data_IF_597221695450
#
_entry.id   IF_597221695450
#
_cell.length_a   1.000
_cell.length_b   1.000
_cell.length_c   1.000
_cell.angle_alpha   90.00
_cell.angle_beta   90.00
_cell.angle_gamma   90.00
#
_symmetry.space_group_name_H-M   'P 1'
#
loop_
_entity.id
_entity.type
_entity.pdbx_description
1 polymer ?
#
# COMPACT_ATOMS: atom_id res chain seq x y z
N UNK A 1 -0.24 -6.27 -13.67
CA UNK A 1 -0.92 -6.05 -12.43
C UNK A 1 0.29 -5.65 -11.22
N UNK A 2 -0.07 -4.16 -10.84
CA UNK A 2 0.53 -3.39 -10.28
C UNK A 2 0.53 -3.49 -8.71
N UNK A 3 1.73 -4.18 -8.09
CA UNK A 3 1.91 -4.55 -6.63
C UNK A 3 2.07 -3.34 -6.06
N UNK A 4 2.96 -2.16 -6.07
CA UNK A 4 3.40 -1.56 -5.51
C UNK A 4 3.31 0.15 -5.99
N UNK A 5 2.49 0.23 -6.48
CA UNK A 5 2.34 1.74 -6.93
C UNK A 5 1.88 2.78 -5.74
N UNK A 6 2.08 3.68 -6.47
CA UNK A 6 1.32 5.03 -5.38
C UNK A 6 0.74 6.26 -6.53
N UNK A 7 -0.45 6.32 -6.61
CA UNK A 7 -0.73 7.23 -7.95
C UNK A 7 -1.86 8.33 -7.75
N UNK A 8 -1.95 9.15 -8.09
CA UNK A 8 -2.83 10.35 -7.98
C UNK A 8 -3.37 10.35 -9.36
N UNK A 9 -4.68 11.63 -9.73
CA UNK A 9 -4.91 12.11 -10.61
C UNK A 9 -4.07 13.13 -11.22
N UNK A 10 -3.83 13.72 -12.32
CA UNK A 10 -3.18 14.88 -13.18
C UNK A 10 -4.50 15.22 -13.11
N UNK A 11 -3.65 16.95 -12.97
CA UNK A 11 -4.60 18.09 -13.15
C UNK A 11 -5.43 17.72 -14.72
N UNK A 12 -4.74 17.34 -15.74
CA UNK A 12 -4.66 16.90 -16.95
C UNK A 12 -6.51 15.92 -17.23
N UNK A 13 -6.68 15.44 -15.77
CA UNK A 13 -7.77 14.30 -16.02
C UNK A 13 -8.61 14.77 -16.15
N UNK A 14 -9.94 14.45 -16.76
CA UNK A 14 -10.61 15.32 -17.23
C UNK A 14 -12.31 15.05 -16.30
N UNK A 15 -12.18 13.92 -15.59
CA UNK A 15 -13.63 13.53 -14.60
C UNK A 15 -13.66 14.58 -13.23
N UNK A 16 -14.49 15.45 -13.09
CA UNK A 16 -15.14 16.44 -12.26
C UNK A 16 -15.17 15.92 -10.78
N UNK A 17 -15.46 14.48 -10.15
CA UNK A 17 -15.68 14.56 -8.90
C UNK A 17 -14.29 13.80 -8.42
N UNK A 18 -12.93 14.00 -8.75
CA UNK A 18 -11.94 13.64 -7.95
C UNK A 18 -10.99 14.60 -8.12
N UNK A 19 -9.96 14.68 -6.57
CA UNK A 19 -8.82 15.74 -6.52
C UNK A 19 -8.17 14.96 -7.89
N UNK A 20 -7.36 16.48 -8.23
CA UNK A 20 -6.53 16.48 -9.01
C UNK A 20 -5.09 17.09 -8.25
N UNK A 21 -4.09 16.35 -8.37
CA UNK A 21 -2.29 17.02 -8.34
C UNK A 21 -1.85 17.87 -9.36
N UNK A 22 -1.87 18.96 -8.85
CA UNK A 22 -1.18 20.31 -10.35
C UNK A 22 -0.17 20.27 -10.01
N UNK A 23 1.20 19.53 -10.86
CA UNK A 23 2.61 19.91 -10.47
C UNK A 23 2.74 21.42 -10.28
N UNK A 24 2.26 22.63 -11.71
CA UNK A 24 2.81 24.11 -11.73
C UNK A 24 2.21 24.72 -10.28
N UNK A 25 1.65 24.14 -9.22
CA UNK A 25 2.04 24.58 -8.10
C UNK A 25 2.55 23.84 -6.45
N UNK A 26 3.23 23.48 -7.03
CA UNK A 26 4.37 22.85 -6.05
C UNK A 26 5.93 23.25 -6.17
N UNK A 27 6.50 23.47 -5.31
CA UNK A 27 7.90 24.23 -5.54
C UNK A 27 8.64 23.21 -5.73
N UNK A 28 8.55 21.67 -5.00
CA UNK A 28 9.23 20.66 -5.28
C UNK A 28 9.19 19.48 -5.74
N UNK A 29 7.87 20.23 -6.80
CA UNK A 29 8.29 19.04 -7.73
C UNK A 29 8.90 18.89 -8.61
N UNK A 30 9.62 17.86 -8.96
CA UNK A 30 10.00 17.35 -9.88
C UNK A 30 9.86 16.26 -11.21
N UNK A 31 9.92 17.29 -12.36
CA UNK A 31 9.39 16.44 -13.64
C UNK A 31 10.43 15.55 -13.88
N UNK A 32 9.90 14.14 -13.81
CA UNK A 32 10.19 12.63 -14.54
C UNK A 32 10.18 12.16 -15.57
N UNK A 33 11.09 11.54 -16.30
CA UNK A 33 11.20 10.63 -17.44
C UNK A 33 10.39 9.76 -17.32
N UNK A 34 9.25 9.36 -18.38
CA UNK A 34 8.44 7.83 -18.12
C UNK A 34 6.88 7.97 -18.29
N UNK A 35 6.66 7.99 -19.61
CA UNK A 35 5.17 7.34 -20.00
C UNK A 35 4.88 5.99 -19.32
N UNK A 36 3.48 6.19 -18.86
CA UNK A 36 2.90 4.93 -17.65
C UNK A 36 1.86 4.66 -18.86
N UNK A 37 1.62 3.63 -19.29
CA UNK A 37 0.76 2.84 -19.59
C UNK A 37 -0.16 1.60 -19.36
N UNK A 38 -0.69 1.46 -18.47
CA UNK A 38 -0.20 -0.22 -17.57
C UNK A 38 -1.93 -0.41 -16.99
N UNK A 39 -2.56 -1.43 -18.14
CA UNK A 39 -3.54 -2.16 -17.95
C UNK A 39 -4.90 -0.64 -18.07
N UNK A 40 -5.42 -0.57 -17.32
CA UNK A 40 -6.59 1.30 -17.91
C UNK A 40 -5.72 2.28 -17.48
N UNK A 41 -4.60 2.22 -16.51
CA UNK A 41 -3.99 3.42 -16.44
C UNK A 41 -3.33 4.26 -17.09
N UNK A 42 -3.19 5.33 -17.65
CA UNK A 42 -2.72 6.03 -18.74
C UNK A 42 -2.41 7.27 -17.78
N UNK A 43 -0.55 7.74 -17.81
CA UNK A 43 0.18 8.74 -17.46
C UNK A 43 1.81 9.17 -17.36
N UNK A 44 1.39 9.52 -16.73
CA UNK A 44 3.79 10.06 -16.41
C UNK A 44 3.67 9.97 -14.98
N UNK A 45 5.12 9.82 -14.99
CA UNK A 45 5.94 9.55 -13.77
C UNK A 45 6.60 10.97 -13.29
N UNK A 46 6.12 11.45 -11.92
CA UNK A 46 6.41 12.78 -11.07
C UNK A 46 6.96 12.40 -9.81
N UNK A 47 7.84 13.45 -9.32
CA UNK A 47 8.30 12.94 -7.93
C UNK A 47 7.91 14.57 -7.39
N UNK A 48 7.37 14.36 -5.99
CA UNK A 48 7.75 15.37 -4.97
C UNK A 48 7.47 14.73 -3.74
N UNK A 49 7.72 15.87 -2.37
CA UNK A 49 7.46 15.27 -1.40
C UNK A 49 5.95 15.16 -0.85
N UNK A 50 5.85 14.39 -0.17
CA UNK A 50 4.37 13.87 0.44
C UNK A 50 4.51 13.85 1.86
N UNK A 51 3.35 14.75 2.12
CA UNK A 51 2.57 14.45 3.58
C UNK A 51 1.79 13.01 4.03
N UNK A 52 1.97 12.76 4.65
CA UNK A 52 1.13 10.98 5.09
C UNK A 52 1.15 11.95 6.81
N UNK A 53 -0.26 11.58 7.60
CA UNK A 53 -0.58 11.76 8.81
C UNK A 53 0.66 12.88 9.67
N UNK A 54 1.04 14.18 9.25
CA UNK A 54 1.90 15.13 9.30
C UNK A 54 3.48 14.75 9.29
N UNK A 55 3.79 13.42 8.58
CA UNK A 55 4.87 13.20 8.46
C UNK A 55 5.63 13.78 6.60
N UNK A 56 5.84 14.37 6.31
CA UNK A 56 6.91 14.76 5.54
C UNK A 56 7.69 13.85 5.11
N UNK A 57 7.59 13.10 3.90
CA UNK A 57 8.34 12.28 3.25
C UNK A 57 9.06 12.97 1.73
N UNK A 58 10.40 13.46 1.71
CA UNK A 58 11.27 14.19 0.62
C UNK A 58 11.36 12.92 -0.90
N UNK A 59 11.13 13.51 -1.69
CA UNK A 59 11.54 12.87 -2.96
C UNK A 59 10.81 11.72 -3.22
N UNK A 60 9.47 11.80 -3.02
CA UNK A 60 8.87 10.30 -3.01
C UNK A 60 8.36 10.47 -4.80
N UNK A 61 8.44 9.40 -5.69
CA UNK A 61 8.47 9.17 -7.15
C UNK A 61 6.87 8.69 -6.90
N UNK A 62 5.93 9.19 -8.26
CA UNK A 62 4.44 8.31 -7.92
C UNK A 62 3.85 8.90 -9.64
N UNK A 63 3.15 8.02 -9.84
CA UNK A 63 2.19 8.50 -10.68
C UNK A 63 0.85 9.38 -11.06
N UNK A 64 1.21 10.22 -12.17
CA UNK A 64 0.09 10.88 -12.51
C UNK A 64 -0.51 10.37 -13.54
N UNK A 65 -2.11 10.22 -13.44
CA UNK A 65 -2.96 9.50 -13.85
C UNK A 65 -3.64 10.43 -14.98
N UNK A 66 -3.38 10.33 -16.17
CA UNK A 66 -4.37 11.42 -17.02
C UNK A 66 -4.99 11.22 -17.68
N UNK A 67 -5.95 9.38 -17.81
CA UNK A 67 -6.44 9.31 -18.62
C UNK A 67 -6.75 7.43 -17.90
N UNK A 68 -8.02 7.09 -18.00
CA UNK A 68 -8.39 5.65 -17.71
C UNK A 68 -8.78 5.41 -18.65
N UNK A 69 -8.59 4.18 -19.34
CA UNK A 69 -9.89 3.41 -20.52
C UNK A 69 -10.83 2.86 -19.75
N UNK A 70 -12.34 3.56 -20.43
CA UNK A 70 -13.48 3.72 -19.97
C UNK A 70 -14.25 2.17 -20.23
N UNK A 71 -13.70 1.26 -19.33
CA UNK A 71 -14.74 -0.41 -19.45
C UNK A 71 -15.12 -0.51 -17.59
N UNK A 72 -15.70 0.02 -17.39
CA UNK A 72 -16.62 -0.19 -16.42
C UNK A 72 -16.03 0.37 -14.77
N UNK A 73 -15.08 1.34 -14.72
CA UNK A 73 -13.86 1.20 -13.62
C UNK A 73 -14.52 2.91 -13.18
N UNK A 74 -15.12 2.99 -11.88
CA UNK A 74 -15.16 4.17 -10.91
C UNK A 74 -14.56 3.81 -9.60
N UNK A 75 -13.39 3.84 -9.56
CA UNK A 75 -13.14 4.44 -8.44
C UNK A 75 -13.50 5.43 -7.96
N UNK A 76 -14.52 5.42 -6.77
CA UNK A 76 -14.49 6.53 -5.71
C UNK A 76 -13.43 7.43 -4.96
N UNK A 77 -11.98 6.93 -5.31
CA UNK A 77 -11.04 7.74 -4.43
C UNK A 77 -10.06 8.16 -5.41
N UNK A 78 -9.84 9.51 -4.85
CA UNK A 78 -8.30 10.24 -5.62
C UNK A 78 -7.63 9.63 -6.41
N UNK A 79 -6.88 8.66 -5.41
CA UNK A 79 -5.63 7.73 -5.59
C UNK A 79 -5.45 6.99 -5.31
N UNK A 80 -4.46 5.96 -4.75
CA UNK A 80 -3.55 5.14 -4.38
C UNK A 80 -2.59 5.02 -3.81
N UNK A 81 -2.31 4.19 -2.80
CA UNK A 81 -1.17 4.23 -2.24
C UNK A 81 -0.83 2.98 -1.62
N UNK A 82 0.32 2.08 -2.09
CA UNK A 82 0.47 0.61 -1.78
C UNK A 82 0.98 0.48 -0.88
N UNK A 83 1.23 -0.48 0.15
CA UNK A 83 1.72 -0.76 1.51
C UNK A 83 2.68 -1.80 1.51
N UNK A 84 2.51 -2.19 0.32
CA UNK A 84 3.03 -3.38 -0.13
C UNK A 84 4.97 -3.63 -0.19
N UNK A 85 5.60 -4.72 0.46
CA UNK A 85 6.77 -4.21 0.30
C UNK A 85 7.69 -5.41 -0.57
N UNK A 86 8.75 -4.65 -1.13
CA UNK A 86 9.50 -5.85 -2.46
C UNK A 86 11.18 -4.98 -2.02
N UNK A 87 11.72 -6.53 -1.98
CA UNK A 87 13.43 -6.18 -2.23
C UNK A 87 13.76 -5.91 -3.34
N UNK A 88 12.62 -6.44 -4.26
CA UNK A 88 12.70 -5.96 -5.58
C UNK A 88 12.14 -5.16 -6.72
N UNK A 89 10.82 -4.47 -5.77
CA UNK A 89 10.82 -3.07 -6.53
C UNK A 89 12.08 -2.48 -6.98
N UNK A 90 11.87 -2.02 -7.87
CA UNK A 90 12.31 -0.69 -8.43
C UNK A 90 11.97 0.30 -8.08
N UNK A 91 13.28 1.46 -7.49
CA UNK A 91 12.97 2.86 -7.32
C UNK A 91 12.12 3.19 -7.59
N UNK A 92 11.73 3.31 -8.98
CA UNK A 92 10.55 4.28 -9.84
C UNK A 92 8.82 3.57 -9.43
N UNK A 93 8.82 2.69 -8.95
CA UNK A 93 7.91 2.02 -8.31
C UNK A 93 7.58 1.45 -6.77
N UNK A 94 8.41 2.27 -6.11
CA UNK A 94 8.26 2.32 -4.51
C UNK A 94 7.54 3.11 -3.92
N UNK A 95 6.66 2.48 -3.05
CA UNK A 95 5.72 2.80 -1.67
C UNK A 95 6.66 3.77 -0.95
N UNK A 96 5.65 5.16 -1.12
CA UNK A 96 5.91 6.16 -0.10
C UNK A 96 6.53 5.05 1.08
N UNK A 97 5.95 4.96 1.70
CA UNK A 97 5.90 3.52 3.19
C UNK A 97 7.09 3.57 2.97
N UNK A 98 7.09 3.00 2.15
CA UNK A 98 9.12 1.87 2.22
C UNK A 98 9.82 2.97 1.74
N UNK A 99 9.97 4.28 1.17
CA UNK A 99 11.09 5.21 0.76
C UNK A 99 11.26 5.78 2.17
N UNK A 100 10.20 5.84 2.91
CA UNK A 100 10.11 6.44 4.84
C UNK A 100 10.89 5.35 5.33
N UNK A 101 10.70 4.49 5.82
CA UNK A 101 11.26 3.32 6.19
C UNK A 101 12.83 3.37 5.94
N UNK A 102 12.92 2.87 4.15
CA UNK A 102 14.59 3.08 3.82
C UNK A 102 15.49 4.85 4.19
N UNK A 103 14.82 5.33 4.21
CA UNK A 103 15.47 7.01 4.77
C UNK A 103 15.77 7.44 5.63
N UNK A 104 14.74 6.62 6.69
CA UNK A 104 14.88 6.62 8.35
C UNK A 104 14.29 7.92 8.47
N UNK A 105 13.11 8.10 7.89
CA UNK A 105 12.07 9.02 8.02
C UNK A 105 10.99 8.89 9.41
N UNK A 106 10.82 6.96 9.86
CA UNK A 106 10.08 7.11 10.65
C UNK A 106 11.20 6.51 12.16
N UNK A 107 10.66 6.44 13.19
CA UNK A 107 11.46 6.13 14.41
C UNK A 107 11.87 4.79 14.70
N UNK A 108 10.57 3.30 14.50
CA UNK A 108 10.64 2.66 14.07
C UNK A 108 10.27 1.88 12.48
N UNK A 109 11.12 0.88 12.11
CA UNK A 109 10.97 0.45 10.52
C UNK A 109 9.82 -0.93 10.81
N UNK A 110 8.29 -0.45 11.45
CA UNK A 110 6.81 -0.81 11.20
C UNK A 110 5.82 0.13 11.00
N UNK A 111 4.61 -0.11 10.75
CA UNK A 111 3.57 0.57 10.52
C UNK A 111 2.19 -0.38 11.58
N UNK A 112 1.19 -0.08 12.11
CA UNK A 112 0.14 -0.41 12.49
C UNK A 112 -1.51 -0.16 11.50
N UNK A 113 -2.00 -1.16 11.44
CA UNK A 113 -3.55 -0.95 10.75
C UNK A 113 -4.62 -1.16 11.60
N UNK A 114 -5.23 -0.38 12.05
CA UNK A 114 -6.37 -0.97 12.66
C UNK A 114 -8.02 -0.12 11.63
N UNK A 115 -8.64 -1.60 11.66
CA UNK A 115 -9.97 -1.34 11.10
C UNK A 115 -10.92 -1.17 11.69
N UNK A 116 -11.93 -0.20 11.70
CA UNK A 116 -12.92 -0.40 12.35
C UNK A 116 -14.30 -0.53 12.18
N UNK A 117 -14.85 -1.23 12.75
CA UNK A 117 -16.48 -1.55 11.75
C UNK A 117 -16.98 -2.51 11.07
N UNK A 118 -17.77 -3.35 10.61
CA UNK A 118 -18.01 -4.45 10.27
C UNK A 118 -18.37 -3.57 8.26
N UNK A 119 -17.52 -4.54 7.90
CA UNK A 119 -17.63 -4.17 5.96
C UNK A 119 -18.93 -3.88 5.67
N UNK A 120 -19.21 -2.81 5.84
CA UNK A 120 -20.38 -2.71 5.30
C UNK A 120 -20.38 -0.90 5.71
N UNK A 121 -21.70 -0.02 4.74
CA UNK A 121 -21.56 1.38 4.84
C UNK A 121 -22.71 1.51 6.34
N UNK A 122 -21.91 1.74 7.19
CA UNK A 122 -22.51 1.56 8.75
C UNK A 122 -21.79 3.12 9.34
N UNK A 123 -22.57 4.33 8.28
CA UNK A 123 -22.37 5.20 8.27
C UNK A 123 -22.61 5.88 9.80
N UNK A 124 -22.87 5.33 10.57
CA UNK A 124 -23.17 5.53 12.49
C UNK A 124 -21.74 5.06 13.18
N UNK A 125 -20.67 4.75 12.13
CA UNK A 125 -19.57 4.53 13.61
C UNK A 125 -18.89 5.65 12.12
N UNK A 126 -18.54 6.94 12.68
CA UNK A 126 -17.39 8.23 12.65
C UNK A 126 -16.22 7.80 12.54
N UNK A 127 -15.82 6.48 12.43
CA UNK A 127 -14.06 5.96 12.48
C UNK A 127 -14.12 4.84 11.66
N UNK A 128 -13.32 4.76 10.61
CA UNK A 128 -13.32 4.00 9.65
C UNK A 128 -11.70 3.02 9.80
N UNK A 129 -10.95 3.78 10.29
CA UNK A 129 -10.03 2.66 10.64
C UNK A 129 -8.86 4.15 11.23
N UNK A 130 -7.41 3.18 11.82
CA UNK A 130 -6.01 4.06 11.70
C UNK A 130 -5.00 3.60 11.23
N UNK A 131 -4.27 4.29 10.67
CA UNK A 131 -2.93 3.71 10.22
C UNK A 131 -1.97 4.34 10.54
N UNK A 132 -0.70 4.11 11.66
CA UNK A 132 -0.18 4.45 12.38
C UNK A 132 1.37 4.28 11.47
N UNK A 133 2.39 5.04 11.47
CA UNK A 133 3.62 5.30 10.88
C UNK A 133 4.77 4.83 12.52
N UNK A 134 5.30 4.16 11.86
CA UNK A 134 6.58 4.04 12.99
C UNK A 134 6.86 3.70 14.66
N UNK A 135 4.96 3.43 14.74
CA UNK A 135 4.83 2.60 16.36
C UNK A 135 3.83 2.00 16.11
N UNK A 136 3.15 1.29 17.28
CA UNK A 136 2.30 0.48 17.68
C UNK A 136 1.11 1.26 17.96
N UNK A 137 0.00 0.96 17.34
CA UNK A 137 -1.43 1.44 17.72
C UNK A 137 -2.10 0.79 19.17
N UNK A 138 -0.81 1.34 20.20
CA UNK A 138 -1.26 1.45 21.66
C UNK A 138 -2.93 1.53 21.91
N UNK A 139 -3.51 2.79 21.31
CA UNK A 139 -4.82 3.09 21.79
C UNK A 139 -6.33 2.13 21.37
N UNK A 140 -5.50 1.52 20.04
CA UNK A 140 -6.62 0.55 19.70
C UNK A 140 -6.60 -0.22 18.70
N UNK A 141 -5.16 -0.94 19.30
CA UNK A 141 -4.91 -2.34 19.08
C UNK A 141 -4.45 -2.79 20.62
N UNK A 142 -4.54 -4.27 20.76
CA UNK A 142 -4.44 -4.97 22.38
C UNK A 142 -2.89 -5.31 21.75
N UNK A 143 -2.43 -6.32 23.14
CA UNK A 143 -1.08 -6.87 23.10
C UNK A 143 -0.71 -7.92 21.91
N UNK A 144 0.21 -7.68 21.36
CA UNK A 144 0.84 -7.98 20.52
C UNK A 144 0.99 -9.79 21.35
N UNK A 145 0.52 -10.84 20.08
CA UNK A 145 0.15 -11.62 20.51
C UNK A 145 1.14 -13.08 19.87
N UNK A 146 1.84 -12.40 18.90
CA UNK A 146 2.92 -13.12 18.22
C UNK A 146 3.06 -12.65 16.42
N UNK A 147 4.55 -13.24 16.14
CA UNK A 147 4.88 -12.70 15.29
C UNK A 147 5.52 -13.53 14.27
N UNK A 148 4.42 -14.03 12.72
CA UNK A 148 4.81 -14.86 12.04
C UNK A 148 6.21 -13.83 10.84
N UNK A 149 7.02 -15.13 10.68
CA UNK A 149 7.94 -14.75 9.57
C UNK A 149 7.17 -14.69 8.17
N UNK A 150 7.64 -13.77 7.43
CA UNK A 150 7.37 -13.85 5.67
C UNK A 150 8.02 -14.84 5.48
N UNK A 151 6.95 -15.68 4.59
CA UNK A 151 7.63 -16.68 3.30
C UNK A 151 7.49 -16.16 1.82
N UNK A 152 7.44 -14.91 1.56
CA UNK A 152 7.71 -14.21 0.59
C UNK A 152 8.37 -13.28 0.54
N UNK A 153 8.89 -12.55 -0.54
CA UNK A 153 10.17 -11.18 -0.84
C UNK A 153 9.40 -10.16 -1.10
N UNK A 154 8.32 -10.13 -1.41
CA UNK A 154 7.16 -9.18 -2.59
C UNK A 154 5.61 -9.02 -2.25
N UNK A 155 5.11 -9.86 -1.12
CA UNK A 155 3.71 -9.18 -0.51
C UNK A 155 4.37 -9.97 0.60
N UNK A 156 3.17 -9.58 1.23
CA UNK A 156 2.88 -9.85 3.18
C UNK A 156 2.44 -11.36 3.24
N UNK A 157 2.96 -12.19 3.07
CA UNK A 157 2.59 -13.68 3.02
C UNK A 157 3.04 -14.03 4.28
N UNK A 158 2.25 -15.11 4.80
CA UNK A 158 2.62 -15.88 5.77
C UNK A 158 2.51 -16.98 6.19
N UNK A 159 2.94 -18.38 6.21
CA UNK A 159 2.50 -19.63 6.94
C UNK A 159 1.22 -19.39 7.46
N UNK A 160 0.40 -20.16 7.33
CA UNK A 160 -0.74 -20.97 8.20
C UNK A 160 -0.72 -22.29 8.61
N UNK A 161 -0.32 -22.74 9.71
CA UNK A 161 -0.75 -23.85 9.85
C UNK A 161 -1.26 -24.89 10.17
N UNK A 162 -2.75 -24.66 10.52
CA UNK A 162 -4.34 -24.84 10.61
C UNK A 162 -5.07 -23.88 10.38
N UNK A 163 -6.65 -24.32 10.26
CA UNK A 163 -7.63 -23.63 10.45
C UNK A 163 -8.64 -24.36 11.49
N UNK A 164 -9.36 -24.20 12.45
CA UNK A 164 -9.99 -24.53 12.78
C UNK A 164 -11.34 -23.94 13.41
N UNK A 165 -12.75 -24.96 13.72
CA UNK A 165 -13.82 -24.56 13.55
C UNK A 165 -14.53 -25.35 15.12
N UNK A 166 -15.17 -24.61 15.80
CA UNK A 166 -15.82 -25.50 17.09
C UNK A 166 -14.51 -26.30 17.44
N UNK A 167 -13.46 -26.09 17.54
CA UNK A 167 -12.19 -26.74 18.21
C UNK A 167 -11.84 -27.94 17.08
N UNK A 168 -11.86 -28.26 16.02
CA UNK A 168 -11.66 -29.36 15.10
C UNK A 168 -10.97 -28.30 14.09
N UNK A 169 -9.96 -29.38 13.60
CA UNK A 169 -9.57 -28.24 12.32
C UNK A 169 -9.91 -28.64 10.98
N UNK A 170 -10.04 -27.43 10.27
CA UNK A 170 -10.62 -27.91 8.65
C UNK A 170 -10.06 -27.96 7.64
N UNK A 171 -8.58 -27.74 8.02
CA UNK A 171 -7.63 -27.71 7.31
C UNK A 171 -6.54 -28.52 8.03
N UNK A 172 -6.17 -29.51 7.73
CA UNK A 172 -4.63 -29.94 8.02
C UNK A 172 -3.47 -29.76 7.12
N UNK A 173 -2.71 -29.72 7.33
CA UNK A 173 -1.01 -30.10 6.90
C UNK A 173 -0.75 -30.87 5.85
N UNK A 174 -0.47 -30.25 4.84
CA UNK A 174 0.03 -31.12 3.21
C UNK A 174 1.02 -31.73 4.19
N UNK A 175 0.97 -33.63 4.14
CA UNK A 175 2.27 -33.90 4.69
C UNK A 175 3.08 -33.52 4.34
N UNK A 176 4.04 -33.38 5.25
CA UNK A 176 5.39 -33.00 4.10
C UNK A 176 6.27 -34.21 3.89
N UNK A 177 6.31 -34.17 2.54
CA UNK A 177 6.92 -34.79 1.29
C UNK A 177 8.60 -34.90 2.22
N UNK A 178 8.78 -36.45 2.67
CA UNK A 178 10.23 -36.82 2.58
C UNK A 178 11.29 -35.64 2.42
N UNK A 179 12.08 -35.10 3.20
CA UNK A 179 13.33 -34.12 3.02
C UNK A 179 13.85 -35.20 2.67
N UNK A 180 13.64 -35.41 1.16
CA UNK A 180 15.12 -36.09 0.50
C UNK A 180 16.48 -35.39 0.64
N UNK A 181 17.32 -36.06 2.07
CA UNK A 181 18.61 -35.82 1.54
C UNK A 181 19.59 -36.05 0.62
N UNK A 182 19.69 -34.82 -0.55
CA UNK A 182 20.74 -34.81 -1.55
C UNK A 182 22.24 -35.57 -0.79
N UNK A 183 22.50 -36.49 -1.19
CA UNK A 183 24.11 -36.74 -0.76
C UNK A 183 25.08 -36.35 -2.17
#
# INVERSE_FOLDING_TARGET
MLRADFWVYDATFKRSEVARFNSSRSSTYKKQAGNVNEGLFKGFSGMDNVNIGGLTIKDIKFLQINSVDNSTFSIPNDGFMSLAYSNNIKPEVRPPLMTAIDKGFLPNKLFTVNVKGPFGDNKETQQGGRLVLGDYDNQNCGKVLGWAKFTSRSIYQVQVDSISYGGKPLINKPKQGKKNKLT
#
